data_IF_484525747994
#
_entry.id   IF_484525747994
#
_cell.length_a   1.000
_cell.length_b   1.000
_cell.length_c   1.000
_cell.angle_alpha   90.00
_cell.angle_beta   90.00
_cell.angle_gamma   90.00
#
_symmetry.space_group_name_H-M   'P 1'
#
loop_
_entity.id
_entity.type
_entity.pdbx_description
1 polymer ?
#
# COMPACT_ATOMS: atom_id res chain seq x y z
N UNK A 1 -1.81 23.62 -29.81
CA UNK A 1 -2.07 23.79 -28.30
C UNK A 1 -3.32 23.21 -27.73
N UNK A 2 -3.18 22.24 -26.89
CA UNK A 2 -4.41 21.95 -26.36
C UNK A 2 -3.55 21.24 -24.92
N UNK A 3 -4.01 22.69 -23.87
CA UNK A 3 -3.34 22.27 -22.47
C UNK A 3 -4.64 21.40 -21.42
N UNK A 4 -4.33 20.24 -21.12
CA UNK A 4 -4.99 19.52 -20.63
C UNK A 4 -4.95 19.37 -18.78
N UNK A 5 -4.70 20.21 -17.80
CA UNK A 5 -5.09 19.94 -16.65
C UNK A 5 -4.11 18.62 -15.95
N UNK A 6 -3.10 18.39 -15.70
CA UNK A 6 -2.76 17.13 -14.77
C UNK A 6 -4.09 17.40 -13.34
N UNK A 7 -4.20 16.22 -13.11
CA UNK A 7 -5.01 15.72 -11.81
C UNK A 7 -3.85 15.50 -10.77
N UNK A 8 -4.05 15.95 -10.23
CA UNK A 8 -2.83 15.69 -8.93
C UNK A 8 -3.81 14.68 -8.11
N UNK A 9 -3.57 13.37 -8.02
CA UNK A 9 -3.69 12.36 -6.78
C UNK A 9 -2.96 12.70 -5.97
N UNK A 10 -3.40 13.63 -4.53
CA UNK A 10 -3.11 13.11 -3.60
C UNK A 10 -2.70 12.18 -2.72
N UNK A 11 -1.95 11.34 -3.30
CA UNK A 11 -1.59 10.16 -2.04
C UNK A 11 -1.67 10.88 -0.91
N UNK A 12 -2.63 10.62 0.02
CA UNK A 12 -2.86 11.26 1.34
C UNK A 12 -1.82 10.32 2.42
N UNK A 13 -1.29 11.23 3.13
CA UNK A 13 -0.34 10.60 4.54
C UNK A 13 -0.92 9.96 4.66
N UNK A 14 -1.14 8.33 5.11
CA UNK A 14 -1.23 7.20 5.95
C UNK A 14 -0.27 7.27 6.40
N UNK A 15 0.23 7.80 7.97
CA UNK A 15 1.19 7.30 8.76
C UNK A 15 0.86 6.28 9.04
N UNK A 16 2.25 5.36 9.38
CA UNK A 16 1.69 3.95 10.20
C UNK A 16 1.96 4.44 11.67
N UNK A 17 1.43 4.94 12.19
CA UNK A 17 1.11 5.17 13.63
C UNK A 17 0.15 3.81 14.22
N UNK A 18 0.19 2.86 14.23
CA UNK A 18 -0.31 1.97 15.43
C UNK A 18 0.38 1.94 16.50
N UNK A 19 0.15 3.10 17.32
CA UNK A 19 0.56 3.78 18.66
C UNK A 19 -0.37 2.50 19.86
N UNK A 20 -0.25 1.73 20.35
CA UNK A 20 -0.49 0.94 21.35
C UNK A 20 -1.65 1.97 22.26
N UNK A 21 -2.34 1.37 22.58
CA UNK A 21 -3.36 1.64 23.96
C UNK A 21 -3.97 2.96 23.69
N UNK A 22 -5.52 3.01 23.24
CA UNK A 22 -6.46 2.63 25.19
C UNK A 22 -7.75 2.81 24.50
N UNK A 23 -8.84 1.87 25.14
CA UNK A 23 -9.96 1.35 25.34
C UNK A 23 -11.09 2.30 24.26
N UNK A 24 -12.38 0.98 23.61
CA UNK A 24 -13.62 2.31 23.29
C UNK A 24 -13.80 2.54 22.08
N UNK A 25 -13.36 1.51 20.74
CA UNK A 25 -14.62 1.57 20.32
C UNK A 25 -15.37 -0.10 20.25
N UNK A 26 -16.71 0.06 20.29
CA UNK A 26 -17.25 -1.44 20.41
C UNK A 26 -16.65 -2.06 19.25
N UNK A 27 -16.46 -3.37 19.30
CA UNK A 27 -16.66 -4.92 18.76
C UNK A 27 -17.49 -4.56 17.45
N UNK A 28 -16.86 -4.25 16.10
CA UNK A 28 -17.91 -4.59 15.26
C UNK A 28 -17.00 -5.55 14.42
N UNK A 29 -16.78 -6.44 15.22
CA UNK A 29 -16.71 -7.44 13.99
C UNK A 29 -17.59 -7.73 13.87
N UNK A 30 -17.77 -6.93 12.13
CA UNK A 30 -19.24 -8.01 11.68
C UNK A 30 -18.36 -8.73 10.80
N UNK A 31 -18.75 -10.10 11.64
CA UNK A 31 -18.36 -11.38 10.46
C UNK A 31 -18.68 -11.11 8.62
N UNK A 32 -17.41 -11.37 8.03
CA UNK A 32 -16.87 -10.96 6.94
C UNK A 32 -18.42 -10.72 6.06
N UNK A 33 -18.51 -9.35 5.49
CA UNK A 33 -19.32 -8.83 4.72
C UNK A 33 -19.40 -9.51 3.64
N UNK A 34 -18.59 -10.20 3.06
CA UNK A 34 -18.13 -10.42 1.73
C UNK A 34 -17.89 -11.79 1.55
N UNK A 35 -18.70 -13.03 0.57
CA UNK A 35 -18.17 -14.30 1.01
C UNK A 35 -17.61 -14.55 -0.80
N UNK A 36 -16.84 -15.77 -0.59
CA UNK A 36 -16.66 -16.25 -1.98
C UNK A 36 -17.59 -16.96 -2.90
N UNK A 37 -17.92 -16.87 -4.24
CA UNK A 37 -18.76 -17.47 -4.58
C UNK A 37 -18.45 -18.22 -5.81
N UNK A 38 -18.84 -19.28 -6.39
CA UNK A 38 -18.76 -19.40 -7.95
C UNK A 38 -19.22 -18.62 -8.78
N UNK A 39 -18.57 -18.15 -9.93
CA UNK A 39 -19.55 -17.11 -11.35
C UNK A 39 -19.41 -17.86 -12.11
N UNK A 40 -20.50 -18.14 -12.77
CA UNK A 40 -21.50 -18.91 -13.91
C UNK A 40 -20.37 -18.04 -15.08
N UNK A 41 -18.91 -19.08 -15.72
CA UNK A 41 -18.49 -18.52 -17.15
C UNK A 41 -17.04 -18.35 -16.50
N UNK A 42 -17.18 -17.40 -14.87
CA UNK A 42 -15.88 -16.46 -14.76
C UNK A 42 -15.26 -17.23 -13.65
N UNK A 43 -15.61 -18.34 -12.80
CA UNK A 43 -14.62 -18.52 -11.98
C UNK A 43 -14.86 -18.57 -10.94
N UNK A 44 -14.34 -17.93 -9.85
CA UNK A 44 -14.70 -17.78 -8.55
C UNK A 44 -14.82 -16.33 -8.48
N UNK A 45 -15.97 -15.28 -7.74
CA UNK A 45 -15.76 -14.17 -7.65
C UNK A 45 -16.10 -13.83 -6.07
N UNK A 46 -16.33 -12.53 -5.26
CA UNK A 46 -16.78 -11.97 -4.38
C UNK A 46 -17.94 -11.34 -4.52
N UNK A 47 -18.57 -11.60 -3.60
CA UNK A 47 -20.58 -10.97 -3.33
C UNK A 47 -20.51 -10.50 -1.60
N UNK A 48 -21.28 -9.52 -2.11
CA UNK A 48 -21.76 -9.32 -0.38
C UNK A 48 -22.95 -9.45 -0.05
N UNK A 49 -22.80 -9.97 1.39
CA UNK A 49 -23.56 -10.61 2.63
C UNK A 49 -24.75 -9.74 2.59
N UNK A 50 -24.66 -8.30 3.09
CA UNK A 50 -25.40 -7.13 2.83
C UNK A 50 -24.96 -5.84 2.23
N UNK A 51 -26.43 -5.14 2.45
CA UNK A 51 -26.11 -3.63 1.78
C UNK A 51 -24.65 -2.95 2.07
N UNK A 52 -24.23 -1.92 1.36
CA UNK A 52 -23.22 -1.04 1.13
C UNK A 52 -23.46 0.34 0.86
N UNK A 53 -23.53 0.94 1.43
CA UNK A 53 -23.33 2.78 1.52
C UNK A 53 -21.97 2.90 0.44
N UNK A 54 -22.05 4.24 -0.73
CA UNK A 54 -21.56 4.99 -1.49
C UNK A 54 -20.15 5.49 -0.55
N UNK A 55 -18.55 5.07 -0.80
CA UNK A 55 -18.11 5.39 0.03
C UNK A 55 -17.78 4.73 1.13
N UNK A 56 -18.58 3.33 1.60
CA UNK A 56 -17.60 2.54 2.91
C UNK A 56 -16.68 1.78 2.02
N UNK A 57 -15.64 1.13 2.91
CA UNK A 57 -14.92 0.04 2.90
C UNK A 57 -15.05 -0.79 2.76
N UNK A 58 -15.22 -1.89 1.71
CA UNK A 58 -15.29 -3.19 1.54
C UNK A 58 -14.15 -4.14 2.09
N UNK A 59 -12.82 -3.96 1.72
CA UNK A 59 -11.78 -4.73 1.91
C UNK A 59 -10.46 -3.63 2.17
N UNK A 60 -9.69 -4.40 2.95
CA UNK A 60 -8.19 -3.48 2.86
C UNK A 60 -6.85 -4.92 3.55
N UNK A 61 -6.42 -5.06 2.76
CA UNK A 61 -5.35 -5.81 2.87
C UNK A 61 -3.45 -5.23 2.61
N UNK A 62 -2.56 -5.95 3.55
CA UNK A 62 -1.18 -5.38 2.83
C UNK A 62 -0.84 -6.31 1.64
N UNK A 63 -0.13 -6.20 0.63
CA UNK A 63 0.10 -6.65 -0.88
C UNK A 63 0.89 -7.90 0.23
N UNK A 64 1.00 -8.98 -0.47
CA UNK A 64 1.75 -10.23 -0.54
C UNK A 64 3.40 -10.02 -0.20
N UNK A 65 2.79 -9.44 -1.60
CA UNK A 65 4.92 -8.67 -2.37
C UNK A 65 4.16 -7.48 -2.96
N UNK A 66 5.59 -6.29 -3.11
CA UNK A 66 5.28 -5.42 -4.39
C UNK A 66 6.66 -5.40 -4.77
N UNK A 67 6.91 -4.20 -5.63
CA UNK A 67 7.83 -3.27 -6.12
C UNK A 67 7.90 -1.91 -6.79
N UNK A 68 8.71 -1.33 -6.87
CA UNK A 68 8.57 -0.05 -7.44
C UNK A 68 9.19 -0.45 -8.79
N UNK A 69 7.96 0.09 -9.63
CA UNK A 69 7.85 0.32 -11.27
C UNK A 69 9.28 1.10 -11.77
N UNK A 70 10.06 0.81 -12.65
CA UNK A 70 10.59 0.83 -13.18
C UNK A 70 11.10 2.63 -13.60
N UNK A 71 10.11 3.19 -13.89
CA UNK A 71 9.65 4.69 -14.16
C UNK A 71 9.44 5.17 -13.56
N UNK A 72 9.72 5.21 -11.56
CA UNK A 72 9.39 5.28 -10.78
C UNK A 72 10.53 5.25 -9.70
N UNK A 73 11.28 4.39 -10.28
CA UNK A 73 12.63 4.23 -9.01
C UNK A 73 13.16 5.70 -9.18
N UNK A 74 13.72 5.57 -7.75
CA UNK A 74 14.79 6.49 -7.14
C UNK A 74 13.81 7.90 -7.17
N UNK A 75 12.54 8.13 -7.58
CA UNK A 75 11.34 8.94 -6.87
C UNK A 75 10.81 8.50 -5.88
N UNK A 76 10.87 7.56 -5.53
CA UNK A 76 9.82 7.12 -4.12
C UNK A 76 10.63 6.53 -3.43
N UNK A 77 10.31 5.78 -2.11
CA UNK A 77 10.72 4.88 -1.02
C UNK A 77 10.37 3.43 -1.60
N UNK A 78 11.51 2.27 -1.68
CA UNK A 78 11.09 1.29 -1.98
C UNK A 78 9.99 0.37 -0.65
N UNK A 79 9.94 1.46 0.58
CA UNK A 79 9.07 0.46 1.61
C UNK A 79 7.96 1.08 1.90
N UNK A 80 7.64 2.50 1.38
CA UNK A 80 6.13 3.04 1.88
C UNK A 80 5.60 3.32 0.36
N UNK A 81 6.27 3.44 -0.78
CA UNK A 81 5.92 4.24 -2.26
C UNK A 81 5.28 5.71 -1.89
N UNK A 82 6.09 6.35 -0.82
CA UNK A 82 5.81 7.57 -0.79
C UNK A 82 7.23 8.65 -1.40
N UNK A 83 6.51 9.53 -2.11
CA UNK A 83 7.73 10.42 -2.73
C UNK A 83 8.42 11.32 -1.37
N UNK A 84 9.77 11.62 -1.89
CA UNK A 84 9.97 13.03 -1.00
C UNK A 84 11.10 13.51 -1.79
N UNK A 85 11.24 14.67 -1.62
CA UNK A 85 12.64 15.74 -2.15
C UNK A 85 13.72 15.14 -2.27
N UNK A 86 14.46 14.41 -1.36
CA UNK A 86 15.58 13.83 -0.55
C UNK A 86 14.99 12.00 -0.50
N UNK A 87 15.70 11.14 -1.00
CA UNK A 87 15.76 9.52 -0.89
C UNK A 87 17.22 9.30 -0.72
N UNK A 88 17.73 9.18 0.55
CA UNK A 88 18.92 8.53 0.71
C UNK A 88 19.21 6.81 -0.15
N UNK A 89 20.16 6.69 -1.12
CA UNK A 89 20.05 5.69 -1.69
C UNK A 89 20.73 4.48 -0.59
N UNK A 90 20.59 2.46 -1.04
CA UNK A 90 20.94 2.17 -0.49
C UNK A 90 22.67 2.20 -0.68
N UNK A 91 23.26 1.86 0.14
CA UNK A 91 24.55 2.13 0.27
C UNK A 91 25.52 0.92 -0.61
N UNK A 92 24.86 -0.01 -0.63
CA UNK A 92 25.50 -1.56 -1.25
C UNK A 92 25.08 -1.55 -2.77
N UNK A 93 23.86 -1.59 -3.17
CA UNK A 93 22.98 -1.85 -4.25
C UNK A 93 23.23 -0.45 -5.42
N UNK A 94 23.01 0.63 -4.36
CA UNK A 94 22.83 2.23 -5.28
C UNK A 94 21.51 2.24 -5.85
N UNK A 95 20.20 1.30 -5.76
CA UNK A 95 19.31 1.40 -6.47
C UNK A 95 18.51 1.91 -5.96
N UNK A 96 17.86 1.08 -4.87
CA UNK A 96 16.93 1.17 -3.75
C UNK A 96 17.37 2.48 -3.25
N UNK A 97 15.90 3.11 -2.73
CA UNK A 97 16.08 4.36 -2.00
C UNK A 97 14.77 4.03 -1.41
N UNK A 98 15.32 4.83 0.12
CA UNK A 98 14.23 5.31 1.20
C UNK A 98 13.85 6.20 1.73
N UNK A 99 13.03 6.41 2.56
CA UNK A 99 12.73 7.76 3.33
C UNK A 99 13.74 8.08 4.31
N UNK A 100 14.72 6.94 4.70
CA UNK A 100 15.19 7.18 6.26
C UNK A 100 15.71 5.64 6.74
N UNK A 101 16.71 5.64 7.68
CA UNK A 101 16.65 4.36 7.90
C UNK A 101 16.06 3.22 8.65
N UNK A 102 15.05 3.93 9.10
CA UNK A 102 13.74 3.54 9.24
C UNK A 102 12.62 2.69 8.11
N UNK A 103 12.56 3.19 6.96
CA UNK A 103 12.18 2.71 6.00
C UNK A 103 13.27 1.46 5.41
N UNK A 104 14.93 1.46 5.59
CA UNK A 104 15.74 0.71 4.94
C UNK A 104 15.90 -0.46 5.74
N UNK A 105 15.54 -0.17 6.91
CA UNK A 105 15.55 -1.61 8.04
C UNK A 105 14.01 -2.11 8.22
N UNK A 106 13.31 -1.86 7.88
CA UNK A 106 12.11 -2.71 7.30
C UNK A 106 11.77 -3.49 6.12
N UNK A 107 12.66 -2.63 4.93
CA UNK A 107 12.75 -3.11 3.85
C UNK A 107 13.57 -4.43 3.70
N UNK A 108 14.51 -4.56 4.33
CA UNK A 108 16.11 -5.24 4.19
C UNK A 108 15.59 -6.55 4.04
N UNK A 109 14.36 -7.02 5.01
CA UNK A 109 14.33 -8.88 4.94
C UNK A 109 13.96 -9.54 3.69
N UNK A 110 13.35 -7.97 2.68
CA UNK A 110 12.86 -8.53 1.52
C UNK A 110 13.83 -8.17 0.66
N UNK A 111 14.83 -7.32 0.91
CA UNK A 111 15.62 -6.22 -0.27
C UNK A 111 17.13 -6.80 -0.06
N UNK A 112 17.44 -7.22 1.09
CA UNK A 112 18.38 -8.26 1.20
C UNK A 112 18.68 -9.56 -0.24
N UNK A 113 17.68 -10.02 -0.16
CA UNK A 113 18.13 -10.85 -1.75
C UNK A 113 17.88 -10.72 -3.29
N UNK A 114 18.19 -9.13 -2.78
CA UNK A 114 17.65 -8.49 -4.44
C UNK A 114 18.97 -7.70 -4.40
N UNK A 115 19.44 -6.96 -3.30
CA UNK A 115 20.65 -6.53 -2.95
C UNK A 115 22.37 -7.02 -3.21
N UNK A 116 22.76 -6.84 -4.71
CA UNK A 116 24.19 -7.28 -4.90
C UNK A 116 24.77 -5.61 -4.85
#
# INVERSE_FOLDING_TARGET
>A
EYMGRQSGVTWGSRREACWSASLSVHSLFCGAAMEKFASPGKGNGLRLLKAVKPGQLLYRAAPFAYIVSKKRLGGVCERCLRSKERLPRCSQCKIARYCGAYCQKEAWLDHKRECK
#
